data_IF_654165490386
#
_entry.id   IF_654165490386
#
_cell.length_a   1.000
_cell.length_b   1.000
_cell.length_c   1.000
_cell.angle_alpha   90.00
_cell.angle_beta   90.00
_cell.angle_gamma   90.00
#
_symmetry.space_group_name_H-M   'P 1'
#
loop_
_entity.id
_entity.type
_entity.pdbx_description
1 polymer ?
#
# COMPACT_ATOMS: atom_id res chain seq x y z
N UNK A 1 -17.77 -9.87 14.73
CA UNK A 1 -16.78 -8.18 14.57
C UNK A 1 -17.55 -7.69 12.72
N UNK A 2 -18.59 -6.87 12.52
CA UNK A 2 -18.56 -6.23 11.39
C UNK A 2 -17.55 -6.14 10.32
N UNK A 3 -16.31 -5.64 10.65
CA UNK A 3 -15.24 -5.83 10.11
C UNK A 3 -13.93 -6.20 10.66
N UNK A 4 -13.27 -6.56 10.13
CA UNK A 4 -12.11 -7.30 10.56
C UNK A 4 -10.82 -7.17 9.56
N UNK A 5 -9.71 -7.05 10.78
CA UNK A 5 -8.29 -7.27 9.75
C UNK A 5 -6.79 -8.13 10.31
N UNK A 6 -6.63 -8.89 9.44
CA UNK A 6 -5.89 -9.87 9.91
C UNK A 6 -4.42 -9.45 8.94
N UNK A 7 -3.09 -9.57 9.50
CA UNK A 7 -2.01 -9.61 8.40
C UNK A 7 -1.69 -11.05 8.50
N UNK A 8 -1.43 -11.43 7.27
CA UNK A 8 -0.51 -12.83 7.28
C UNK A 8 0.78 -13.01 7.95
N UNK A 9 0.84 -13.96 8.21
CA UNK A 9 2.18 -14.46 8.61
C UNK A 9 3.59 -13.57 7.72
N UNK A 10 4.43 -13.60 8.96
CA UNK A 10 5.94 -12.96 7.68
C UNK A 10 5.88 -11.57 7.93
N UNK A 11 7.05 -11.17 6.83
CA UNK A 11 7.73 -9.94 7.04
C UNK A 11 6.98 -9.05 5.85
N UNK A 12 6.45 -8.15 6.22
CA UNK A 12 5.51 -7.04 5.37
C UNK A 12 3.98 -7.67 4.91
N UNK A 13 3.22 -8.62 5.56
CA UNK A 13 2.74 -9.36 4.60
C UNK A 13 1.19 -8.26 4.28
N UNK A 14 0.46 -8.49 3.15
CA UNK A 14 -0.67 -7.88 2.41
C UNK A 14 -1.69 -7.95 3.91
N UNK A 15 -2.71 -7.01 4.71
CA UNK A 15 -3.53 -7.10 5.47
C UNK A 15 -4.55 -7.56 4.41
N UNK A 16 -5.04 -8.68 4.94
CA UNK A 16 -6.23 -9.58 4.57
C UNK A 16 -8.24 -8.14 5.77
N UNK A 17 -8.61 -7.76 4.85
CA UNK A 17 -10.13 -6.92 6.03
C UNK A 17 -11.00 -7.84 5.43
N UNK A 18 -11.74 -8.15 6.30
CA UNK A 18 -13.34 -8.77 5.96
C UNK A 18 -14.25 -7.84 6.48
N UNK A 19 -15.32 -7.74 5.48
CA UNK A 19 -16.54 -7.28 5.95
C UNK A 19 -17.59 -8.20 5.89
N UNK A 20 -18.31 -8.40 7.57
CA UNK A 20 -19.20 -9.30 7.68
C UNK A 20 -20.09 -9.19 6.82
N UNK A 21 -21.12 -10.06 6.14
CA UNK A 21 -22.08 -10.24 5.78
C UNK A 21 -23.43 -9.57 6.20
N UNK A 22 -24.10 -9.28 5.47
CA UNK A 22 -25.07 -8.11 5.86
C UNK A 22 -24.71 -6.91 6.42
N UNK A 23 -23.18 -6.78 6.60
CA UNK A 23 -23.01 -5.53 7.47
C UNK A 23 -23.23 -4.06 6.74
N UNK A 24 -23.43 -4.53 5.40
CA UNK A 24 -23.55 -3.43 3.84
C UNK A 24 -24.67 -4.19 3.55
N UNK A 25 -26.12 -3.39 3.20
CA UNK A 25 -27.52 -3.98 2.99
C UNK A 25 -27.24 -3.86 1.50
N UNK A 26 -27.66 -5.16 0.75
CA UNK A 26 -27.71 -4.59 -1.24
C UNK A 26 -28.02 -3.39 -1.62
N UNK A 27 -27.18 -3.07 -2.53
CA UNK A 27 -27.40 -1.94 -3.44
C UNK A 27 -26.61 -0.64 -2.39
N UNK A 28 -26.36 -0.93 -1.64
CA UNK A 28 -25.99 0.96 -1.28
C UNK A 28 -24.50 0.67 -1.54
N UNK A 29 -23.93 1.74 -1.79
CA UNK A 29 -22.83 2.46 -1.92
C UNK A 29 -21.54 2.06 -0.76
N UNK A 30 -20.78 1.74 -0.90
CA UNK A 30 -19.67 1.79 0.51
C UNK A 30 -18.39 1.94 -0.22
N UNK A 31 -17.35 2.09 1.19
CA UNK A 31 -16.28 2.42 0.80
C UNK A 31 -15.37 2.16 1.66
N UNK A 32 -14.39 1.35 1.91
CA UNK A 32 -13.33 0.73 2.95
C UNK A 32 -12.64 1.36 2.85
N UNK A 33 -11.94 1.72 4.30
CA UNK A 33 -10.96 3.35 4.61
C UNK A 33 -10.04 2.54 5.65
N UNK A 34 -8.77 2.10 5.47
CA UNK A 34 -7.85 2.12 6.06
C UNK A 34 -7.41 3.38 6.73
N UNK A 35 -6.95 3.87 7.50
CA UNK A 35 -6.49 4.59 8.61
C UNK A 35 -5.42 4.36 9.90
N UNK A 36 -4.47 5.37 10.09
CA UNK A 36 -3.72 5.77 10.63
C UNK A 36 -4.13 6.75 11.66
N UNK A 37 -3.35 7.29 12.66
CA UNK A 37 -3.12 8.36 13.58
C UNK A 37 -2.78 9.77 12.78
N UNK A 38 -2.51 9.46 11.42
CA UNK A 38 -1.40 10.75 10.62
C UNK A 38 -1.66 10.39 9.24
N UNK A 39 -2.89 9.45 8.73
CA UNK A 39 -3.43 8.86 7.25
C UNK A 39 -4.05 8.17 7.24
N UNK A 40 -5.42 8.43 6.44
CA UNK A 40 -6.16 7.56 5.83
C UNK A 40 -5.96 7.51 4.09
N UNK A 41 -7.01 5.89 3.66
CA UNK A 41 -6.69 6.12 2.40
C UNK A 41 -7.91 5.00 1.95
N UNK A 42 -8.50 4.89 0.91
CA UNK A 42 -9.28 3.82 0.58
C UNK A 42 -8.70 2.60 -0.26
N UNK A 43 -8.84 1.51 0.45
CA UNK A 43 -8.83 0.30 0.21
C UNK A 43 -8.89 -0.03 -1.13
N UNK A 44 -8.07 -0.47 -1.61
CA UNK A 44 -8.01 -1.27 -2.96
C UNK A 44 -9.40 -2.30 -3.28
N UNK A 45 -10.18 -2.10 -4.36
CA UNK A 45 -11.61 -2.89 -4.28
C UNK A 45 -13.07 -2.40 -3.18
N UNK A 46 -12.16 -1.50 -2.57
CA UNK A 46 -13.08 -1.24 -1.31
C UNK A 46 -14.35 -0.13 -1.79
N UNK A 47 -14.34 0.51 -2.69
CA UNK A 47 -15.25 1.59 -3.17
C UNK A 47 -16.20 0.73 -3.99
N UNK A 48 -17.29 0.23 -4.38
CA UNK A 48 -17.93 -0.40 -4.49
C UNK A 48 -19.77 -0.41 -4.11
N UNK A 49 -20.49 -0.94 -4.48
CA UNK A 49 -22.00 -1.29 -4.12
C UNK A 49 -22.01 -2.76 -3.91
N UNK A 50 -22.67 -2.79 -2.42
CA UNK A 50 -22.24 -3.70 -1.85
C UNK A 50 -23.68 -4.79 -2.70
N UNK A 51 -23.54 -6.20 -2.52
CA UNK A 51 -25.00 -7.31 -2.72
C UNK A 51 -24.69 -7.79 -1.14
N UNK A 52 -24.73 -7.33 -0.24
CA UNK A 52 -25.43 -7.62 0.71
C UNK A 52 -24.49 -9.14 1.79
N UNK A 53 -23.75 -9.49 0.40
CA UNK A 53 -22.57 -11.12 1.11
C UNK A 53 -21.47 -10.02 2.01
N UNK A 54 -20.44 -11.26 2.11
CA UNK A 54 -19.19 -11.11 2.32
C UNK A 54 -18.18 -10.20 1.49
N UNK A 55 -17.68 -9.33 2.14
CA UNK A 55 -16.39 -8.64 1.30
C UNK A 55 -15.14 -8.80 1.46
N UNK A 56 -14.12 -9.29 1.15
CA UNK A 56 -12.65 -9.93 0.79
C UNK A 56 -11.57 -8.84 0.28
N UNK A 57 -10.81 -7.88 1.26
CA UNK A 57 -9.88 -7.37 0.36
C UNK A 57 -8.50 -7.22 0.83
N UNK A 58 -8.02 -7.15 0.02
CA UNK A 58 -6.22 -7.38 0.43
C UNK A 58 -5.53 -5.53 0.43
N UNK A 59 -5.08 -5.72 1.36
CA UNK A 59 -4.38 -4.23 1.54
C UNK A 59 -2.89 -4.26 1.90
N UNK A 60 -2.35 -4.46 0.57
CA UNK A 60 -1.09 -4.29 0.45
C UNK A 60 -0.12 -2.60 0.35
N UNK A 61 -0.88 -1.35 0.87
CA UNK A 61 -0.31 -0.83 0.78
C UNK A 61 -0.71 0.30 2.51
N UNK A 62 -0.79 -0.83 3.10
CA UNK A 62 -1.15 -0.84 4.31
C UNK A 62 0.39 -0.07 5.29
N UNK A 63 0.25 1.06 6.05
CA UNK A 63 1.73 1.45 6.43
C UNK A 63 2.65 0.35 7.35
N UNK A 64 3.48 -0.01 7.25
CA UNK A 64 4.46 -0.42 7.89
C UNK A 64 4.58 -0.23 9.59
N UNK A 65 4.35 -1.06 10.77
CA UNK A 65 4.95 -0.89 12.23
C UNK A 65 4.31 0.23 12.57
N UNK A 66 2.34 0.31 11.66
CA UNK A 66 1.94 1.62 12.13
C UNK A 66 0.93 0.79 12.63
N UNK A 67 0.11 1.18 14.25
CA UNK A 67 -1.35 0.99 14.07
C UNK A 67 -2.15 1.40 13.22
N UNK A 68 -3.32 0.29 12.36
CA UNK A 68 -3.88 1.04 11.19
C UNK A 68 -5.56 -0.21 11.70
N UNK A 69 -6.63 0.81 11.68
CA UNK A 69 -7.59 0.70 12.06
C UNK A 69 -8.47 0.83 10.44
N UNK A 70 -9.37 -0.35 10.15
CA UNK A 70 -10.39 -0.54 8.77
C UNK A 70 -11.67 0.05 9.56
N UNK A 71 -12.41 0.95 8.74
CA UNK A 71 -14.31 1.04 8.80
C UNK A 71 -14.84 1.21 7.39
N UNK A 72 -15.83 0.67 7.41
CA UNK A 72 -17.06 0.70 6.29
C UNK A 72 -17.73 1.97 6.33
N UNK A 73 -17.37 2.66 5.28
CA UNK A 73 -18.10 3.85 5.14
C UNK A 73 -19.43 3.76 3.97
N UNK A 74 -20.67 4.27 4.42
CA UNK A 74 -22.00 3.94 4.14
C UNK A 74 -22.92 5.70 3.61
N UNK A 75 -23.78 5.24 2.51
CA UNK A 75 -24.47 6.68 2.87
C UNK A 75 -25.41 6.89 3.93
N UNK A 76 -25.99 5.42 4.66
CA UNK A 76 -26.85 5.07 5.63
C UNK A 76 -25.93 5.71 7.09
N UNK A 77 -24.79 5.45 7.18
CA UNK A 77 -24.03 5.16 8.33
C UNK A 77 -23.72 6.98 8.50
N UNK A 78 -23.96 7.42 8.26
CA UNK A 78 -24.08 8.79 8.77
C UNK A 78 -25.22 9.00 9.98
N UNK A 79 -26.49 8.14 10.04
CA UNK A 79 -27.20 7.77 11.49
C UNK A 79 -26.80 6.65 11.91
N UNK A 80 -25.67 5.87 12.13
CA UNK A 80 -25.26 4.52 12.30
C UNK A 80 -23.82 5.00 12.88
N UNK A 81 -23.51 4.10 14.11
CA UNK A 81 -21.93 4.26 14.80
C UNK A 81 -21.35 3.06 13.79
N UNK A 82 -20.32 3.91 13.07
CA UNK A 82 -19.14 2.76 12.10
C UNK A 82 -18.66 1.55 12.55
N UNK A 83 -18.59 0.99 12.11
CA UNK A 83 -17.94 -0.51 12.49
C UNK A 83 -16.95 -0.55 11.79
N UNK A 84 -15.80 -0.96 12.73
CA UNK A 84 -14.28 -0.70 12.73
C UNK A 84 -13.93 -1.93 12.95
N UNK A 85 -12.32 -2.29 12.74
CA UNK A 85 -11.88 -3.55 13.00
C UNK A 85 -11.17 -2.64 14.25
N UNK A 86 -10.33 -4.28 15.10
CA UNK A 86 -9.75 -3.67 16.16
C UNK A 86 -8.16 -3.39 15.71
N UNK A 87 -7.33 -2.52 16.17
CA UNK A 87 -6.11 -2.49 15.61
C UNK A 87 -4.95 -3.53 14.94
N UNK A 88 -5.07 -3.19 13.95
CA UNK A 88 -3.68 -4.03 13.09
C UNK A 88 -2.70 -3.41 12.95
N UNK A 89 -1.56 -4.03 13.07
CA UNK A 89 -0.16 -3.81 12.70
C UNK A 89 0.73 -4.67 11.24
N UNK A 90 1.18 -4.32 10.59
CA UNK A 90 1.99 -5.05 9.22
C UNK A 90 2.95 -4.61 9.96
N UNK A 91 3.82 -5.95 10.31
CA UNK A 91 5.41 -6.19 10.90
C UNK A 91 5.69 -6.13 9.85
N UNK A 92 7.26 -5.17 10.08
CA UNK A 92 8.50 -5.09 9.10
C UNK A 92 9.69 -4.79 10.20
N UNK A 93 10.62 -5.76 9.40
CA UNK A 93 11.92 -6.02 10.53
C UNK A 93 13.23 -5.34 10.47
N UNK A 94 13.14 -4.79 8.78
CA UNK A 94 14.23 -3.63 7.93
C UNK A 94 14.21 -2.60 8.30
N UNK A 95 14.82 -1.98 7.11
CA UNK A 95 14.62 -0.04 7.80
C UNK A 95 13.61 0.27 6.83
N UNK A 96 13.44 0.97 5.69
CA UNK A 96 12.54 0.92 4.86
C UNK A 96 12.03 -0.18 3.79
N UNK A 97 10.89 -0.08 3.59
CA UNK A 97 10.41 -1.32 2.86
C UNK A 97 10.08 -0.19 0.87
N UNK A 98 10.28 -0.95 -0.11
CA UNK A 98 9.37 -0.69 -1.23
C UNK A 98 9.13 -2.21 -1.89
N UNK A 99 7.95 -1.71 -2.23
CA UNK A 99 6.91 -3.15 -2.66
C UNK A 99 6.66 -2.26 -4.15
N UNK A 100 6.40 -3.36 -5.11
CA UNK A 100 5.00 -2.91 -5.86
C UNK A 100 4.28 -2.91 -5.05
N UNK A 101 2.86 -2.24 -5.96
CA UNK A 101 1.34 -2.22 -5.03
C UNK A 101 0.55 -3.22 -4.86
N UNK A 102 1.05 -4.51 -5.17
CA UNK A 102 0.10 -5.63 -4.66
C UNK A 102 0.80 -6.72 -3.66
N UNK A 103 1.90 -6.03 -2.86
CA UNK A 103 2.76 -5.94 -1.77
C UNK A 103 3.83 -7.42 -2.19
N UNK A 104 4.51 -7.69 -3.59
CA UNK A 104 5.53 -8.47 -3.89
C UNK A 104 6.54 -7.31 -3.78
N UNK A 105 7.82 -8.53 -4.35
CA UNK A 105 8.71 -8.00 -4.61
C UNK A 105 9.36 -7.23 -3.49
N UNK A 106 9.36 -7.09 -2.37
CA UNK A 106 9.89 -6.68 -1.12
C UNK A 106 11.47 -6.48 -1.29
N UNK A 107 11.50 -5.13 -0.98
CA UNK A 107 13.25 -4.74 -1.08
C UNK A 107 13.40 -4.27 0.79
N UNK A 108 14.48 -4.27 1.07
CA UNK A 108 14.82 -3.76 2.28
C UNK A 108 15.79 -2.45 1.73
N UNK A 109 15.83 -1.50 2.28
CA UNK A 109 16.80 0.03 1.38
C UNK A 109 16.47 0.79 2.96
N UNK A 110 18.15 1.31 2.71
CA UNK A 110 18.40 2.24 4.07
C UNK A 110 17.86 3.53 3.71
N UNK A 111 17.03 3.99 3.89
CA UNK A 111 16.90 5.52 2.99
C UNK A 111 17.74 6.42 3.85
N UNK A 112 18.63 6.86 3.01
CA UNK A 112 20.15 8.01 3.39
C UNK A 112 19.22 9.80 2.62
N UNK A 113 18.56 9.64 2.15
CA UNK A 113 18.22 11.19 1.27
C UNK A 113 17.42 11.90 2.65
N UNK A 114 17.08 13.05 1.34
CA UNK A 114 15.94 14.04 2.43
C UNK A 114 14.29 14.30 2.25
N UNK A 115 14.31 13.47 1.22
CA UNK A 115 12.65 12.94 0.55
C UNK A 115 12.75 14.45 -0.21
N UNK A 116 13.61 14.48 -1.54
CA UNK A 116 12.81 15.97 -1.94
C UNK A 116 11.82 16.04 -2.89
N UNK A 117 10.93 16.76 -2.62
CA UNK A 117 9.34 16.62 -3.17
C UNK A 117 9.18 18.23 -3.91
N UNK A 118 8.80 17.87 -4.88
CA UNK A 118 8.79 18.71 -5.96
C UNK A 118 7.08 18.91 -5.93
N UNK A 119 6.51 20.25 -5.16
CA UNK A 119 4.73 20.07 -5.41
C UNK A 119 4.64 21.11 -6.82
N UNK A 120 3.59 20.84 -7.76
CA UNK A 120 3.16 21.17 -8.99
C UNK A 120 2.53 22.03 -8.69
N UNK A 121 3.26 23.13 -8.87
CA UNK A 121 2.02 24.29 -9.56
C UNK A 121 1.03 24.43 -9.90
N UNK A 122 -0.20 24.24 -9.32
CA UNK A 122 -1.92 24.19 -10.25
C UNK A 122 -1.71 25.03 -10.99
N UNK A 123 -1.09 25.73 -11.81
CA UNK A 123 -0.53 27.13 -12.57
C UNK A 123 -0.22 26.47 -13.98
N UNK A 124 -0.99 26.90 -15.26
CA UNK A 124 -0.33 26.71 -16.21
C UNK A 124 -0.74 28.37 -16.89
N UNK A 125 1.19 28.68 -17.30
CA UNK A 125 1.06 30.16 -17.58
C UNK A 125 1.01 30.41 -19.23
N UNK A 126 0.29 31.10 -19.71
CA UNK A 126 -0.25 31.41 -21.37
C UNK A 126 0.58 32.94 -21.96
N UNK A 127 1.69 32.94 -22.65
CA UNK A 127 1.95 34.44 -23.37
C UNK A 127 1.28 34.32 -24.33
N UNK A 128 0.46 35.53 -24.49
CA UNK A 128 -0.73 36.06 -25.76
C UNK A 128 0.66 37.67 -26.30
N UNK A 129 0.57 37.60 -27.65
CA UNK A 129 1.15 38.51 -28.25
C UNK A 129 0.29 39.61 -27.65
N UNK A 130 0.44 40.87 -27.55
CA UNK A 130 -0.06 42.04 -27.29
C UNK A 130 -0.68 42.40 -25.56
N UNK A 131 -0.49 40.95 -24.87
CA UNK A 131 -0.82 41.47 -23.68
C UNK A 131 0.58 41.41 -22.61
N UNK A 132 0.67 42.65 -21.64
CA UNK A 132 1.39 43.19 -21.37
C UNK A 132 1.91 42.00 -19.76
N UNK A 133 0.96 40.85 -19.61
CA UNK A 133 0.98 39.77 -18.39
C UNK A 133 0.55 38.38 -19.01
N UNK A 134 0.96 37.44 -18.99
CA UNK A 134 0.52 35.97 -19.01
C UNK A 134 -0.67 36.23 -18.73
N UNK A 135 -1.75 35.19 -18.94
CA UNK A 135 -3.31 34.50 -18.69
C UNK A 135 -2.48 33.55 -17.66
N UNK A 136 -3.28 33.20 -16.83
CA UNK A 136 -3.12 32.15 -15.45
C UNK A 136 -3.85 31.24 -16.18
N UNK A 137 -3.97 29.93 -15.98
CA UNK A 137 -4.98 28.97 -15.96
C UNK A 137 -4.59 28.49 -14.72
N UNK A 138 -5.30 28.41 -13.65
CA UNK A 138 -5.67 28.24 -12.40
C UNK A 138 -6.38 26.71 -11.84
N UNK A 139 -5.70 25.96 -11.41
CA UNK A 139 -6.44 24.55 -10.66
C UNK A 139 -6.10 23.40 -11.79
N UNK A 140 -5.63 23.43 -12.95
CA UNK A 140 -5.41 22.30 -13.99
C UNK A 140 -5.23 20.99 -13.15
N UNK A 141 -5.92 19.73 -13.47
CA UNK A 141 -5.49 18.66 -13.43
C UNK A 141 -3.94 18.01 -13.46
N UNK A 142 -3.02 18.39 -12.54
CA UNK A 142 -1.57 18.53 -12.51
C UNK A 142 -1.15 16.54 -11.59
N UNK A 143 -0.05 16.55 -11.96
CA UNK A 143 0.22 15.05 -11.30
C UNK A 143 0.47 15.31 -9.76
N UNK A 144 0.69 14.21 -8.71
CA UNK A 144 0.71 14.66 -7.56
C UNK A 144 2.05 15.15 -6.69
N UNK A 145 2.66 15.66 -8.09
CA UNK A 145 4.32 15.97 -7.87
C UNK A 145 5.26 14.82 -8.08
N UNK A 146 6.51 15.40 -7.87
CA UNK A 146 7.87 14.34 -7.65
C UNK A 146 8.07 13.77 -6.45
N UNK A 147 9.22 12.87 -5.95
CA UNK A 147 9.76 12.43 -5.02
C UNK A 147 11.16 11.57 -5.69
N UNK A 148 12.04 12.40 -5.09
CA UNK A 148 13.60 11.84 -4.86
C UNK A 148 14.13 11.62 -3.63
N UNK A 149 14.91 10.13 -3.49
CA UNK A 149 15.71 10.14 -2.54
C UNK A 149 16.88 9.31 -2.92
N UNK A 150 17.97 9.40 -1.47
CA UNK A 150 19.09 7.84 -1.80
C UNK A 150 19.13 7.75 -0.89
N UNK A 151 19.20 5.94 -1.52
CA UNK A 151 18.89 4.39 -0.18
C UNK A 151 20.54 4.09 -0.46
N UNK A 152 20.28 2.89 0.61
CA UNK A 152 21.72 1.82 0.39
C UNK A 152 20.77 0.42 0.52
N UNK A 153 21.38 -0.17 -0.14
CA UNK A 153 21.07 -1.76 0.34
C UNK A 153 22.12 -2.70 -0.16
N UNK A 154 22.24 -3.75 0.69
CA UNK A 154 22.95 -4.90 0.34
C UNK A 154 22.90 -5.38 -0.84
N UNK A 155 23.79 -7.02 -0.81
CA UNK A 155 23.94 -7.60 -2.36
C UNK A 155 22.65 -8.17 -2.51
N UNK A 156 21.90 -8.84 -1.58
CA UNK A 156 20.27 -9.14 -2.16
C UNK A 156 19.10 -8.16 -2.40
N UNK A 157 19.05 -6.87 -1.65
CA UNK A 157 18.60 -6.01 -1.83
C UNK A 157 18.68 -5.05 -2.92
N UNK A 158 19.93 -5.36 -3.49
CA UNK A 158 20.60 -4.58 -4.82
C UNK A 158 19.72 -5.11 -5.98
N UNK A 159 19.63 -6.79 -6.16
CA UNK A 159 19.06 -7.56 -6.98
C UNK A 159 17.81 -7.57 -7.09
N UNK A 160 17.17 -7.23 -5.60
CA UNK A 160 15.58 -7.21 -5.84
C UNK A 160 15.01 -6.13 -6.17
N UNK A 161 16.12 -4.83 -5.93
CA UNK A 161 15.90 -3.70 -6.37
C UNK A 161 16.23 -3.23 -7.96
N UNK A 162 16.99 -3.92 -8.18
CA UNK A 162 17.20 -3.94 -9.69
C UNK A 162 16.17 -4.61 -10.69
N UNK A 163 15.61 -5.93 -10.14
CA UNK A 163 14.64 -6.66 -11.03
C UNK A 163 13.31 -5.49 -10.61
N UNK A 164 12.93 -5.05 -9.15
CA UNK A 164 12.00 -3.82 -9.59
C UNK A 164 12.05 -2.60 -10.34
N UNK A 165 12.97 -2.15 -10.46
CA UNK A 165 13.22 -1.11 -11.10
C UNK A 165 13.36 -1.44 -13.04
N UNK A 166 13.57 -2.61 -12.99
CA UNK A 166 13.61 -2.78 -14.29
C UNK A 166 12.59 -3.44 -15.03
N UNK A 167 11.15 -3.12 -14.03
CA UNK A 167 9.59 -3.56 -14.76
C UNK A 167 9.60 -2.62 -14.46
N UNK A 168 8.45 -1.77 -15.61
CA UNK A 168 7.96 -0.31 -15.80
C UNK A 168 6.39 -0.84 -15.19
N UNK A 169 6.49 -0.72 -13.20
CA UNK A 169 5.70 -0.79 -12.30
C UNK A 169 5.31 0.47 -11.56
N UNK A 170 4.03 0.80 -11.49
CA UNK A 170 4.60 1.37 -10.03
C UNK A 170 4.35 0.70 -9.11
N UNK A 171 5.09 1.73 -7.68
CA UNK A 171 5.87 0.90 -6.48
C UNK A 171 5.41 1.70 -5.59
N UNK A 172 4.93 1.16 -4.58
CA UNK A 172 4.91 1.56 -3.09
C UNK A 172 6.63 1.99 -2.24
N UNK A 173 6.89 2.93 -1.64
CA UNK A 173 7.78 3.31 -0.84
C UNK A 173 7.26 3.43 0.73
N UNK A 174 7.29 2.67 1.36
CA UNK A 174 7.33 3.20 3.19
C UNK A 174 8.03 3.22 3.80
N UNK A 175 7.77 4.28 4.54
CA UNK A 175 8.72 4.80 5.70
C UNK A 175 8.74 3.74 6.53
N UNK A 176 9.36 3.78 7.58
CA UNK A 176 9.48 2.84 8.81
C UNK A 176 9.73 3.92 9.82
N UNK A 177 8.51 3.90 10.73
CA UNK A 177 9.07 5.04 11.85
C UNK A 177 10.04 4.19 12.91
N UNK A 178 9.79 2.77 13.00
CA UNK A 178 10.79 2.03 14.04
C UNK A 178 12.15 2.48 14.26
N UNK A 179 13.04 2.42 13.22
CA UNK A 179 14.14 3.17 13.27
C UNK A 179 14.37 4.73 13.39
N UNK A 180 13.03 5.32 12.80
CA UNK A 180 12.98 7.02 12.73
C UNK A 180 13.03 7.45 14.16
N UNK A 181 14.20 8.08 14.45
CA UNK A 181 14.54 8.66 14.75
C UNK A 181 13.31 10.98 15.48
N UNK A 182 12.75 10.91 14.34
CA UNK A 182 12.03 11.88 14.20
C UNK A 182 10.41 11.13 13.83
N UNK A 183 9.92 10.14 13.70
CA UNK A 183 9.15 9.75 14.24
C UNK A 183 8.45 9.20 15.90
N UNK A 184 10.20 8.86 16.23
CA UNK A 184 9.78 8.30 18.03
C UNK A 184 9.38 10.20 18.50
N UNK A 185 9.71 11.11 18.05
CA UNK A 185 9.76 12.31 18.32
C UNK A 185 8.73 12.88 18.00
N UNK A 186 8.10 12.32 17.52
CA UNK A 186 6.73 12.91 16.81
C UNK A 186 6.40 14.52 15.86
N UNK A 187 7.63 14.30 15.22
CA UNK A 187 8.61 15.60 14.50
C UNK A 187 8.63 14.92 12.92
N UNK A 188 8.28 13.88 12.74
CA UNK A 188 8.41 13.36 11.17
C UNK A 188 7.49 13.40 10.30
N UNK A 189 7.54 14.50 9.70
CA UNK A 189 7.07 14.61 8.11
C UNK A 189 6.87 14.03 6.82
N UNK A 190 7.42 12.54 6.74
CA UNK A 190 7.43 11.51 5.84
C UNK A 190 6.76 10.90 6.07
N UNK A 191 5.68 11.06 4.69
CA UNK A 191 4.64 9.90 4.26
C UNK A 191 4.79 8.89 4.80
N UNK A 192 4.20 8.05 5.41
CA UNK A 192 3.81 6.51 5.70
C UNK A 192 4.52 5.70 4.79
N UNK A 193 3.54 6.20 3.31
CA UNK A 193 3.58 5.39 2.20
C UNK A 193 3.69 6.23 1.07
N UNK A 194 4.58 6.25 0.18
CA UNK A 194 4.26 7.05 -1.12
C UNK A 194 4.26 5.97 -2.36
N UNK A 195 3.43 6.06 -2.84
CA UNK A 195 3.03 5.35 -4.42
C UNK A 195 3.59 6.66 -5.47
N UNK A 196 4.41 5.69 -6.31
CA UNK A 196 5.27 6.06 -6.89
C UNK A 196 5.63 5.74 -8.56
N UNK A 197 5.48 5.91 -10.03
CA UNK A 197 6.27 5.73 -10.93
C UNK A 197 7.58 6.09 -11.00
N UNK A 198 8.54 4.99 -11.02
CA UNK A 198 9.80 5.36 -10.95
C UNK A 198 10.02 5.93 -12.47
N UNK A 199 10.75 6.84 -12.78
CA UNK A 199 11.03 7.98 -13.69
C UNK A 199 12.85 8.00 -14.04
N UNK A 200 13.38 7.75 -12.80
CA UNK A 200 14.99 7.95 -13.01
C UNK A 200 15.24 7.03 -12.04
N UNK A 201 16.31 5.66 -11.90
CA UNK A 201 17.07 4.99 -11.28
C UNK A 201 18.30 4.69 -11.78
N UNK A 202 19.79 5.12 -10.36
CA UNK A 202 20.76 4.72 -10.88
C UNK A 202 21.36 4.49 -9.66
N UNK A 203 22.49 3.91 -9.65
CA UNK A 203 23.28 3.05 -8.72
C UNK A 203 24.80 2.85 -9.20
N UNK A 204 25.51 3.00 -7.83
CA UNK A 204 26.89 2.81 -7.91
C UNK A 204 27.45 1.78 -6.68
N UNK A 205 28.37 0.72 -7.04
CA UNK A 205 28.62 0.48 -5.46
C UNK A 205 29.46 1.57 -4.57
N UNK A 206 29.35 1.08 -3.44
CA UNK A 206 30.15 1.46 -1.95
C UNK A 206 31.36 1.71 -2.38
N UNK A 207 32.54 1.87 -1.51
CA UNK A 207 33.69 1.54 -1.25
C UNK A 207 33.89 0.41 0.01
N UNK A 208 32.77 0.34 0.07
CA UNK A 208 32.56 -0.88 1.41
C UNK A 208 33.80 -2.03 1.04
N UNK A 209 34.83 -2.63 1.80
CA UNK A 209 35.53 -3.32 1.77
C UNK A 209 34.51 -4.80 1.91
N UNK A 210 34.04 -5.02 3.21
CA UNK A 210 33.29 -5.65 4.24
C UNK A 210 32.07 -5.91 3.50
N UNK A 211 31.22 -5.15 2.62
CA UNK A 211 30.11 -5.69 2.43
C UNK A 211 29.87 -5.13 0.97
N UNK A 212 29.60 -5.96 -0.09
CA UNK A 212 28.63 -5.53 -1.37
C UNK A 212 27.60 -4.83 -1.60
N UNK A 213 27.87 -3.91 -1.36
CA UNK A 213 26.72 -2.91 -1.18
C UNK A 213 26.49 -1.89 -2.22
N UNK A 214 24.93 -1.39 -2.63
CA UNK A 214 25.06 -0.07 -3.53
C UNK A 214 24.02 1.35 -3.03
N UNK A 215 24.70 2.12 -3.05
CA UNK A 215 24.24 3.61 -2.92
C UNK A 215 23.05 3.18 -4.57
N UNK A 216 22.25 3.92 -4.29
CA UNK A 216 21.00 4.40 -5.16
C UNK A 216 20.25 6.00 -5.23
N UNK A 217 20.25 6.35 -6.21
CA UNK A 217 19.40 7.97 -6.81
C UNK A 217 17.90 7.01 -7.45
N UNK A 218 16.85 7.26 -6.55
CA UNK A 218 15.28 7.02 -7.18
C UNK A 218 14.79 8.22 -7.15
N UNK A 219 14.23 8.46 -8.56
CA UNK A 219 13.14 9.17 -8.71
C UNK A 219 12.04 8.63 -9.19
N UNK A 220 11.12 9.39 -8.63
CA UNK A 220 9.51 9.37 -9.22
C UNK A 220 7.96 10.18 -9.41
N UNK A 221 7.63 9.67 -10.25
CA UNK A 221 6.43 10.78 -10.14
C UNK A 221 5.26 10.09 -9.52
N UNK A 222 5.17 10.95 -8.26
CA UNK A 222 3.62 10.17 -7.35
C UNK A 222 2.72 10.10 -8.23
N UNK A 223 1.77 9.13 -8.09
CA UNK A 223 0.82 8.61 -8.90
C UNK A 223 -0.64 7.68 -7.80
N UNK A 224 -1.33 7.41 -8.14
CA UNK A 224 -2.34 6.80 -7.85
C UNK A 224 -2.18 5.51 -7.88
N UNK A 225 -2.74 4.57 -7.15
CA UNK A 225 -2.75 2.64 -7.44
C UNK A 225 -3.23 3.07 -8.60
N UNK A 226 -2.73 1.80 -9.48
CA UNK A 226 -3.06 1.39 -10.72
C UNK A 226 -4.69 1.09 -10.21
N UNK A 227 -5.63 0.72 -11.41
CA UNK A 227 -6.74 0.05 -10.92
C UNK A 227 -7.61 0.12 -9.49
N UNK A 228 -7.83 0.83 -8.93
CA UNK A 228 -8.11 1.26 -7.62
C UNK A 228 -9.41 0.86 -7.51
N UNK A 229 -10.13 0.30 -8.46
CA UNK A 229 -11.71 -0.77 -8.29
C UNK A 229 -11.24 -2.04 -8.20
N UNK A 230 -10.05 -2.65 -8.51
CA UNK A 230 -9.73 -4.29 -8.22
C UNK A 230 -8.96 -4.74 -7.34
N UNK A 231 -10.05 -5.85 -6.52
CA UNK A 231 -9.92 -6.01 -5.86
C UNK A 231 -8.43 -6.80 -5.46
N UNK A 232 -7.95 -7.02 -4.62
CA UNK A 232 -6.34 -7.67 -4.34
C UNK A 232 -6.88 -8.87 -3.66
N UNK A 233 -6.61 -9.99 -4.11
CA UNK A 233 -6.74 -11.50 -3.33
C UNK A 233 -5.38 -11.38 -2.77
N UNK A 234 -5.98 -12.36 -1.34
CA UNK A 234 -5.16 -11.93 -0.10
C UNK A 234 -4.51 -13.82 -0.62
N UNK A 235 -5.40 -14.28 -0.87
CA UNK A 235 -5.19 -15.78 -0.47
C UNK A 235 -6.02 -16.48 -2.31
N UNK A 236 -5.48 -17.18 -2.58
CA UNK A 236 -5.92 -17.77 -4.40
C UNK A 236 -5.79 -19.30 -4.56
N UNK A 237 -7.12 -19.66 -6.01
CA UNK A 237 -6.66 -21.09 -6.02
C UNK A 237 -5.40 -21.67 -5.90
N UNK A 238 -4.51 -20.91 -6.18
CA UNK A 238 -3.03 -21.41 -6.65
C UNK A 238 -2.90 -21.86 -5.29
N UNK A 239 -3.11 -20.86 -4.43
CA UNK A 239 -2.43 -20.99 -2.78
C UNK A 239 -3.37 -22.11 -2.39
N UNK A 240 -4.28 -22.56 -2.66
CA UNK A 240 -5.04 -23.68 -2.20
C UNK A 240 -4.89 -24.94 -2.62
N UNK A 241 -4.61 -24.85 -3.77
CA UNK A 241 -3.70 -26.06 -4.29
C UNK A 241 -2.64 -26.17 -3.64
N UNK A 242 -1.87 -25.39 -4.07
CA UNK A 242 -0.06 -25.21 -2.63
C UNK A 242 -0.75 -26.11 -1.61
N UNK A 243 -1.82 -25.49 -0.95
CA UNK A 243 -1.51 -26.37 0.50
C UNK A 243 -1.88 -28.15 0.13
N UNK A 244 -2.10 -28.47 -0.92
CA UNK A 244 -2.28 -29.94 -0.99
C UNK A 244 -3.29 -30.22 -0.35
N UNK A 245 -3.95 -30.19 0.23
CA UNK A 245 -5.10 -30.60 0.97
C UNK A 245 -5.99 -31.48 -0.15
N UNK A 246 -6.43 -33.21 0.24
CA UNK A 246 -7.81 -33.72 -0.28
C UNK A 246 -8.67 -32.90 -0.08
N UNK A 247 -10.12 -33.17 -0.68
CA UNK A 247 -11.49 -32.67 -0.39
C UNK A 247 -11.83 -33.00 0.84
N UNK A 248 -11.72 -34.54 1.40
CA UNK A 248 -11.85 -35.13 2.20
C UNK A 248 -11.26 -34.23 3.77
N UNK A 249 -10.09 -33.82 2.89
CA UNK A 249 -9.19 -33.00 4.52
C UNK A 249 -10.05 -31.54 4.60
N UNK A 250 -10.68 -30.74 3.70
CA UNK A 250 -11.03 -29.73 3.41
C UNK A 250 -12.79 -29.60 3.84
N UNK A 251 -13.37 -30.92 3.56
CA UNK A 251 -14.44 -31.19 4.22
C UNK A 251 -14.67 -31.47 5.77
N UNK A 252 -13.23 -32.14 5.94
CA UNK A 252 -13.25 -31.94 7.87
C UNK A 252 -13.08 -31.05 8.14
N UNK A 253 -12.51 -29.27 7.77
CA UNK A 253 -12.66 -28.71 8.28
C UNK A 253 -13.93 -27.78 8.07
N UNK A 254 -15.11 -28.16 8.09
CA UNK A 254 -16.41 -28.10 8.17
C UNK A 254 -16.63 -26.43 7.83
N UNK A 255 -16.09 -25.79 6.83
CA UNK A 255 -15.87 -24.59 6.39
C UNK A 255 -17.27 -23.92 6.00
N UNK A 256 -18.23 -23.45 6.15
CA UNK A 256 -18.51 -22.64 5.43
C UNK A 256 -18.03 -22.08 4.49
N UNK A 257 -18.47 -21.65 3.23
CA UNK A 257 -17.87 -20.67 2.01
C UNK A 257 -17.70 -19.23 1.96
N UNK A 258 -17.98 -18.71 3.29
CA UNK A 258 -17.36 -17.33 3.57
C UNK A 258 -16.29 -17.73 4.24
N UNK A 259 -16.64 -18.88 4.93
CA UNK A 259 -15.10 -19.03 6.28
C UNK A 259 -14.35 -20.08 5.00
N UNK A 260 -14.60 -20.53 3.92
CA UNK A 260 -13.31 -20.91 3.18
C UNK A 260 -12.51 -19.44 2.09
N UNK A 261 -13.95 -18.68 1.73
CA UNK A 261 -13.35 -17.39 1.07
C UNK A 261 -11.95 -16.67 2.04
N UNK A 262 -12.27 -16.73 3.22
CA UNK A 262 -11.91 -15.93 4.27
C UNK A 262 -10.33 -16.50 4.49
N UNK A 263 -10.08 -17.73 4.62
CA UNK A 263 -9.26 -18.58 4.73
C UNK A 263 -7.78 -18.55 3.81
N UNK A 264 -6.62 -17.94 4.90
CA UNK A 264 -5.29 -18.24 4.45
C UNK A 264 -4.49 -19.37 3.71
N UNK A 265 -5.28 -19.41 2.38
CA UNK A 265 -4.75 -21.07 2.21
C UNK A 265 -3.31 -21.23 2.46
N UNK A 266 -2.31 -20.57 2.08
CA UNK A 266 -0.67 -20.57 1.91
C UNK A 266 0.04 -20.61 3.59
N UNK A 267 -1.17 -20.11 4.49
CA UNK A 267 -0.86 -20.57 5.74
C UNK A 267 -1.45 -21.99 6.84
N UNK A 268 -2.39 -22.96 5.66
CA UNK A 268 -2.74 -23.83 6.41
C UNK A 268 -2.23 -24.95 6.05
N UNK A 269 -1.02 -25.32 6.99
CA UNK A 269 -0.41 -26.39 6.98
C UNK A 269 0.28 -27.12 8.61
#
# INVERSE_FOLDING_TARGET
MAVTATPLAGPAPVIQVVISPGTVPAGQPMRVIGQTSRSSWTVRGGERVSDGGQVILGDALAPINTPITYRVMTTTALLGRPSHSDPVIRPWGGYSLMTDVIGGHRVDLLWQGDDARDIPQRVALHEISGRRTPVAVMDPVMGAGTVALTARTNWRNSRALSALAGEARVVALFHNPRPCFQCQRGVCDVPQVTVMALTSVAHKRTSRVDEAEREWTLKGTVVAPPQPRATLAVSTWDHFDGARLTWDQVDAMSLPWDGFDRTIWQEVG
#
